data_IF_532436152247
#
_entry.id   IF_532436152247
#
_cell.length_a   1.000
_cell.length_b   1.000
_cell.length_c   1.000
_cell.angle_alpha   90.00
_cell.angle_beta   90.00
_cell.angle_gamma   90.00
#
_symmetry.space_group_name_H-M   'P 1'
#
loop_
_entity.id
_entity.type
_entity.pdbx_description
1 polymer ?
#
# COMPACT_ATOMS: atom_id res chain seq x y z
N UNK A 1 -22.19 4.15 22.14
CA UNK A 1 -22.08 4.66 21.10
C UNK A 1 -21.50 4.28 19.60
N UNK A 2 -20.03 3.71 19.89
CA UNK A 2 -19.02 4.02 18.52
C UNK A 2 -19.43 2.37 18.23
N UNK A 3 -19.82 1.43 19.04
CA UNK A 3 -20.22 -0.04 18.64
C UNK A 3 -21.54 0.13 17.89
N UNK A 4 -22.61 0.56 18.17
CA UNK A 4 -24.00 0.89 17.94
C UNK A 4 -23.48 1.57 15.82
N UNK A 5 -22.85 2.64 16.04
CA UNK A 5 -22.67 3.21 14.35
C UNK A 5 -22.02 2.22 13.90
N UNK A 6 -20.76 1.26 14.44
CA UNK A 6 -20.13 0.82 13.45
C UNK A 6 -20.82 -0.73 13.32
N UNK A 7 -21.65 -0.94 13.76
CA UNK A 7 -22.88 -2.31 13.27
C UNK A 7 -23.45 -1.40 12.19
N UNK A 8 -23.83 -0.40 12.14
CA UNK A 8 -24.97 0.32 10.67
C UNK A 8 -24.70 0.29 9.31
N UNK A 9 -25.40 -1.24 8.81
CA UNK A 9 -25.18 -1.00 7.40
C UNK A 9 -25.42 0.08 7.07
N UNK A 10 -25.15 1.28 6.76
CA UNK A 10 -25.47 2.49 6.17
C UNK A 10 -24.23 3.15 5.66
N UNK A 11 -24.64 3.08 4.27
CA UNK A 11 -23.24 3.75 3.25
C UNK A 11 -22.84 5.34 3.77
N UNK A 12 -23.54 5.86 4.88
CA UNK A 12 -22.99 7.27 4.76
C UNK A 12 -22.29 7.38 5.68
N UNK A 13 -21.65 6.34 6.25
CA UNK A 13 -20.96 6.34 7.53
C UNK A 13 -19.22 6.98 7.14
N UNK A 14 -18.75 6.75 6.19
CA UNK A 14 -17.90 6.74 5.47
C UNK A 14 -17.54 8.84 5.30
N UNK A 15 -18.79 9.13 4.83
CA UNK A 15 -18.45 10.68 4.76
C UNK A 15 -18.76 11.26 6.06
N UNK A 16 -19.54 10.94 7.01
CA UNK A 16 -19.25 11.36 8.70
C UNK A 16 -17.34 10.98 9.17
N UNK A 17 -16.93 10.11 8.47
CA UNK A 17 -15.91 9.47 8.95
C UNK A 17 -14.68 10.60 8.47
N UNK A 18 -15.05 10.83 7.10
CA UNK A 18 -14.02 11.83 6.94
C UNK A 18 -14.27 13.35 6.88
N UNK A 19 -15.01 13.73 7.65
CA UNK A 19 -15.48 15.04 7.88
C UNK A 19 -14.94 15.15 8.99
N UNK A 20 -15.84 14.38 10.38
CA UNK A 20 -14.34 13.90 11.32
C UNK A 20 -13.12 13.99 11.69
N UNK A 21 -12.99 13.54 10.65
CA UNK A 21 -10.97 13.49 10.27
C UNK A 21 -10.44 14.88 10.39
N UNK A 22 -11.16 15.78 9.41
CA UNK A 22 -10.81 16.77 8.69
C UNK A 22 -11.32 18.01 9.78
N UNK A 23 -12.11 18.08 10.39
CA UNK A 23 -12.58 18.10 11.74
C UNK A 23 -11.92 18.36 13.01
N UNK A 24 -11.18 17.14 13.13
CA UNK A 24 -10.21 16.94 14.11
C UNK A 24 -9.01 17.66 13.97
N UNK A 25 -8.70 17.68 12.68
CA UNK A 25 -7.27 18.20 12.35
C UNK A 25 -7.36 19.97 12.19
N UNK A 26 -8.33 20.27 11.84
CA UNK A 26 -8.61 21.71 12.19
C UNK A 26 -8.54 22.12 13.46
N UNK A 27 -9.32 21.50 14.40
CA UNK A 27 -9.18 21.39 15.95
C UNK A 27 -8.08 21.49 16.72
N UNK A 28 -7.23 19.99 16.41
CA UNK A 28 -6.10 20.12 16.84
C UNK A 28 -5.31 21.16 16.26
N UNK A 29 -5.01 21.50 15.16
CA UNK A 29 -4.30 22.55 14.75
C UNK A 29 -4.78 23.93 15.42
N UNK A 30 -5.95 24.32 15.89
CA UNK A 30 -6.00 25.34 16.48
C UNK A 30 -5.33 25.25 17.93
N UNK A 31 -5.71 24.26 18.76
CA UNK A 31 -5.00 23.66 19.88
C UNK A 31 -3.75 24.34 19.86
N UNK A 32 -3.18 23.44 19.38
CA UNK A 32 -1.31 23.86 19.11
C UNK A 32 -1.45 25.25 18.91
N UNK A 33 -2.03 26.37 18.15
CA UNK A 33 -1.50 27.39 17.91
C UNK A 33 -1.82 28.26 19.63
N UNK A 34 -2.99 27.83 20.10
CA UNK A 34 -3.43 28.72 21.02
C UNK A 34 -2.47 28.53 22.22
N UNK A 35 -1.80 27.00 22.35
CA UNK A 35 -1.29 26.62 23.57
C UNK A 35 0.55 27.12 23.55
N UNK A 36 0.47 26.81 21.59
CA UNK A 36 2.07 27.65 21.76
C UNK A 36 1.95 29.56 21.53
N UNK A 37 0.78 30.20 21.40
CA UNK A 37 1.00 31.49 21.69
C UNK A 37 0.65 31.52 23.10
N UNK A 38 0.36 30.56 24.37
CA UNK A 38 0.14 30.75 25.69
C UNK A 38 1.55 30.96 26.16
N UNK A 39 2.64 29.88 25.72
CA UNK A 39 3.88 29.59 26.15
C UNK A 39 4.91 30.98 26.52
N UNK A 40 5.23 31.78 27.72
CA UNK A 40 5.69 32.25 27.78
C UNK A 40 7.25 31.66 27.91
N UNK A 41 8.08 31.97 27.08
CA UNK A 41 9.88 31.83 27.34
C UNK A 41 10.92 32.59 27.97
N UNK A 42 10.65 33.05 28.97
CA UNK A 42 11.22 34.04 30.10
C UNK A 42 11.79 33.45 31.29
N UNK A 43 11.45 32.39 31.10
CA UNK A 43 11.98 31.25 32.41
C UNK A 43 12.87 30.05 31.78
N UNK A 44 13.24 29.96 30.63
CA UNK A 44 13.62 28.76 29.85
C UNK A 44 15.06 28.05 30.48
N UNK A 45 15.95 29.27 31.33
CA UNK A 45 17.24 28.67 31.72
C UNK A 45 17.66 27.72 32.80
N UNK A 46 16.44 27.42 33.09
CA UNK A 46 16.14 26.24 34.80
C UNK A 46 15.57 25.08 34.22
N UNK A 47 14.24 25.45 33.21
CA UNK A 47 13.98 24.13 32.69
C UNK A 47 13.91 23.48 31.69
N UNK A 48 14.84 24.03 30.73
CA UNK A 48 15.42 23.06 29.74
C UNK A 48 16.18 21.67 30.39
N UNK A 49 17.29 21.62 31.26
CA UNK A 49 17.90 20.65 31.31
C UNK A 49 16.87 19.46 31.58
N UNK A 50 16.31 19.72 33.05
CA UNK A 50 15.28 18.47 33.57
C UNK A 50 14.02 18.13 32.15
N UNK A 51 13.38 19.42 31.58
CA UNK A 51 12.74 18.75 30.50
C UNK A 51 13.19 18.24 29.08
N UNK A 52 15.14 18.34 28.94
CA UNK A 52 15.69 17.47 27.74
C UNK A 52 15.65 16.04 28.93
N UNK A 53 15.80 15.63 29.86
CA UNK A 53 16.07 14.83 30.87
C UNK A 53 14.79 13.73 30.81
N UNK A 54 13.83 14.95 31.20
CA UNK A 54 12.49 13.62 30.80
C UNK A 54 12.27 13.42 29.54
N UNK A 55 12.05 13.68 28.73
CA UNK A 55 12.03 13.44 27.11
C UNK A 55 13.00 12.08 27.06
N UNK A 56 13.82 12.30 27.42
CA UNK A 56 15.21 11.06 26.95
C UNK A 56 14.49 9.54 27.79
N UNK A 57 14.32 10.42 29.12
CA UNK A 57 13.88 9.28 30.17
C UNK A 57 12.37 8.47 29.33
N UNK A 58 11.89 9.23 28.83
CA UNK A 58 9.98 9.27 28.11
C UNK A 58 10.70 8.22 27.09
N UNK A 59 11.69 8.41 25.75
CA UNK A 59 11.54 8.01 24.93
C UNK A 59 12.54 6.80 24.81
N UNK A 60 13.80 6.62 25.84
CA UNK A 60 14.54 5.79 25.70
C UNK A 60 14.11 4.69 26.78
N UNK A 61 13.61 4.65 28.04
CA UNK A 61 13.19 4.03 28.85
C UNK A 61 11.59 3.45 28.91
N UNK A 62 11.08 4.58 29.34
CA UNK A 62 9.39 4.61 29.69
C UNK A 62 8.39 3.39 28.48
N UNK A 63 9.04 4.43 27.43
CA UNK A 63 8.37 3.68 25.76
C UNK A 63 9.04 1.99 25.67
N UNK A 64 10.18 1.95 25.08
CA UNK A 64 10.33 0.48 25.00
C UNK A 64 10.15 0.06 25.65
N UNK A 65 9.84 -0.09 27.16
CA UNK A 65 9.13 -0.85 28.09
C UNK A 65 7.53 -0.84 28.00
N UNK A 66 7.21 -0.17 27.91
CA UNK A 66 5.42 -0.46 27.76
C UNK A 66 5.32 -0.88 26.41
N UNK A 67 6.02 -0.82 24.82
CA UNK A 67 5.91 -1.66 24.07
C UNK A 67 6.07 -3.03 24.23
N UNK A 68 7.36 -3.09 24.96
CA UNK A 68 8.38 -4.35 25.17
C UNK A 68 6.97 -5.46 25.79
N UNK A 69 6.07 -5.01 26.84
CA UNK A 69 5.38 -5.40 27.38
C UNK A 69 3.66 -5.40 27.60
N UNK A 70 3.48 -4.20 25.83
CA UNK A 70 2.83 -4.30 25.26
C UNK A 70 2.43 -6.09 24.10
N UNK A 71 3.48 -6.23 23.76
CA UNK A 71 3.97 -7.15 22.51
C UNK A 71 4.87 -7.85 23.06
N UNK A 72 4.68 -8.79 23.94
CA UNK A 72 4.74 -9.77 24.53
C UNK A 72 4.05 -11.46 24.46
N UNK A 73 3.01 -11.37 24.01
CA UNK A 73 2.36 -12.46 23.46
C UNK A 73 1.92 -11.80 22.01
N UNK A 74 2.85 -11.00 21.29
CA UNK A 74 2.62 -10.93 20.06
C UNK A 74 3.41 -11.12 19.33
N UNK A 75 3.18 -11.89 17.38
CA UNK A 75 4.33 -12.51 16.66
C UNK A 75 5.08 -11.45 16.31
N UNK A 76 5.83 -10.29 16.70
CA UNK A 76 6.37 -8.91 16.24
C UNK A 76 7.47 -9.88 16.34
N UNK A 77 8.41 -9.29 15.34
CA UNK A 77 10.15 -9.43 15.91
C UNK A 77 10.37 -8.12 16.62
N UNK A 78 12.14 -8.87 17.62
CA UNK A 78 12.14 -7.37 17.73
C UNK A 78 12.78 -6.06 17.15
N UNK A 79 13.07 -6.45 15.96
CA UNK A 79 13.38 -4.84 14.99
C UNK A 79 11.90 -4.31 14.82
N UNK A 80 10.87 -4.88 14.60
CA UNK A 80 9.65 -4.16 14.57
C UNK A 80 9.46 -3.69 16.23
N UNK A 81 9.17 -4.56 17.22
CA UNK A 81 9.36 -4.07 18.42
C UNK A 81 10.62 -2.60 18.64
N UNK A 82 11.65 -2.74 18.09
CA UNK A 82 12.03 -1.79 18.42
C UNK A 82 11.57 0.03 17.56
N UNK A 83 11.28 -0.23 16.33
CA UNK A 83 10.62 0.31 15.88
C UNK A 83 9.36 1.22 16.42
N UNK A 84 8.72 0.17 16.80
CA UNK A 84 7.12 0.56 17.42
C UNK A 84 7.77 1.57 18.71
N UNK A 85 8.72 0.74 19.41
CA UNK A 85 8.98 1.95 20.89
C UNK A 85 9.28 3.23 20.43
N UNK A 86 10.07 3.33 18.74
CA UNK A 86 10.55 4.80 18.56
C UNK A 86 9.22 5.80 17.94
N UNK A 87 8.54 5.43 17.13
CA UNK A 87 7.30 5.80 16.86
C UNK A 87 6.32 6.00 17.69
N UNK A 88 6.64 6.76 18.71
CA UNK A 88 5.79 6.79 19.89
C UNK A 88 5.32 8.44 19.57
N UNK A 89 3.77 8.68 18.93
CA UNK A 89 2.96 9.94 18.95
C UNK A 89 2.34 10.06 19.95
N UNK A 90 2.72 11.44 21.18
CA UNK A 90 2.03 11.66 22.14
C UNK A 90 1.35 12.54 21.82
N UNK A 91 0.03 12.08 22.13
CA UNK A 91 -1.40 13.12 21.90
C UNK A 91 -1.90 13.89 22.41
N UNK A 92 -2.55 14.83 21.78
CA UNK A 92 -3.00 16.14 22.35
C UNK A 92 -3.48 16.02 23.46
N UNK A 93 -4.56 14.92 24.20
CA UNK A 93 -4.87 14.98 25.28
C UNK A 93 -4.05 15.03 26.07
N UNK A 94 -2.64 14.75 26.38
CA UNK A 94 -1.72 15.59 27.43
C UNK A 94 -1.81 16.72 27.31
N UNK A 95 -1.79 17.72 26.08
CA UNK A 95 -1.73 18.94 25.78
C UNK A 95 -2.81 19.67 26.69
N UNK A 96 -4.14 19.27 26.54
CA UNK A 96 -5.25 19.29 26.55
C UNK A 96 -5.35 19.13 28.47
N UNK A 97 -5.15 18.38 29.04
CA UNK A 97 -4.83 18.24 30.17
C UNK A 97 -3.90 18.81 31.15
N UNK A 98 -2.69 19.24 30.23
CA UNK A 98 -1.57 19.89 30.73
C UNK A 98 -2.22 21.36 31.25
N UNK A 99 -3.12 21.68 30.17
CA UNK A 99 -3.50 23.46 29.61
C UNK A 99 -5.00 23.57 30.75
N UNK A 100 -5.42 22.28 31.28
CA UNK A 100 -6.80 22.35 32.03
C UNK A 100 -6.33 22.58 33.29
N UNK A 101 -5.55 21.83 33.54
CA UNK A 101 -4.47 21.69 34.79
C UNK A 101 -3.52 22.89 35.65
N UNK A 102 -2.83 23.60 34.08
CA UNK A 102 -2.24 24.56 34.15
C UNK A 102 -3.21 25.86 35.08
N UNK A 103 -4.39 26.11 34.18
CA UNK A 103 -5.45 27.05 34.63
C UNK A 103 -5.78 26.88 35.81
N UNK A 104 -6.35 25.81 36.09
CA UNK A 104 -6.91 25.14 37.61
C UNK A 104 -5.77 25.27 38.85
N UNK A 105 -4.48 25.03 38.45
CA UNK A 105 -3.38 25.31 39.38
C UNK A 105 -3.52 27.10 39.64
N UNK A 106 -3.62 28.24 38.67
CA UNK A 106 -3.67 29.18 38.64
C UNK A 106 -4.54 30.05 39.48
N UNK A 107 -5.71 29.31 38.87
CA UNK A 107 -6.88 30.46 39.31
C UNK A 107 -7.58 29.69 41.00
N UNK A 108 -7.19 28.18 40.72
CA UNK A 108 -7.64 27.99 42.36
C UNK A 108 -6.65 28.08 43.58
N UNK A 109 -5.57 27.53 43.15
CA UNK A 109 -4.70 27.33 44.31
C UNK A 109 -3.58 28.62 44.28
N UNK A 110 -3.54 29.11 43.18
CA UNK A 110 -2.86 30.60 43.36
C UNK A 110 -3.20 31.87 44.36
N UNK A 111 -4.17 32.09 44.70
CA UNK A 111 -4.73 32.39 45.42
C UNK A 111 -4.57 32.43 47.30
N UNK A 112 -4.09 31.15 47.05
CA UNK A 112 -3.52 31.04 48.10
C UNK A 112 -2.28 30.70 48.56
N UNK A 113 -1.35 30.15 47.35
CA UNK A 113 0.04 30.35 47.30
C UNK A 113 0.35 30.99 46.25
N UNK A 114 1.41 31.78 46.07
CA UNK A 114 1.84 32.22 44.55
C UNK A 114 2.68 31.61 44.13
N UNK A 115 3.16 30.67 44.84
CA UNK A 115 3.99 29.19 43.72
C UNK A 115 3.31 28.57 43.10
N UNK A 116 2.20 28.29 43.23
CA UNK A 116 1.03 27.55 42.66
C UNK A 116 0.79 27.82 41.04
N UNK A 117 0.87 29.59 40.74
CA UNK A 117 0.71 30.47 39.49
C UNK A 117 2.13 29.96 38.54
N UNK A 118 3.44 29.43 39.77
CA UNK A 118 4.67 29.15 38.76
C UNK A 118 4.37 28.01 38.26
N UNK A 119 3.97 27.03 39.23
CA UNK A 119 3.53 25.33 38.62
C UNK A 119 2.87 25.31 38.08
N UNK A 120 1.95 25.84 37.13
CA UNK A 120 1.07 26.17 36.19
C UNK A 120 1.37 26.60 35.28
N UNK A 121 1.87 27.92 34.99
CA UNK A 121 2.57 28.14 34.41
C UNK A 121 3.76 27.13 33.68
N UNK A 122 4.78 26.53 34.12
CA UNK A 122 5.98 25.43 34.38
C UNK A 122 5.00 24.22 33.51
N UNK A 123 3.92 23.93 34.11
CA UNK A 123 3.38 22.56 33.53
C UNK A 123 2.73 22.81 31.93
N UNK A 124 2.29 23.78 31.78
CA UNK A 124 2.09 23.91 30.26
C UNK A 124 3.64 23.86 29.62
N UNK A 125 4.87 24.52 30.17
CA UNK A 125 5.60 25.22 29.14
C UNK A 125 6.21 23.47 29.22
N UNK A 126 6.65 22.28 30.12
CA UNK A 126 6.65 21.16 30.42
C UNK A 126 6.32 20.22 29.04
N UNK A 127 5.45 20.33 29.16
CA UNK A 127 4.02 19.69 28.39
C UNK A 127 4.05 20.17 26.89
N UNK A 128 4.22 20.83 26.77
CA UNK A 128 4.43 21.67 25.13
C UNK A 128 6.13 21.27 24.85
N UNK A 129 6.85 21.51 25.60
CA UNK A 129 8.25 21.53 25.19
C UNK A 129 8.58 19.28 24.87
N UNK A 130 8.04 18.44 25.58
CA UNK A 130 7.79 17.48 25.49
C UNK A 130 7.17 16.68 24.53
N UNK A 131 5.72 17.43 24.16
CA UNK A 131 5.10 16.93 23.22
C UNK A 131 6.13 17.65 21.74
N UNK A 132 6.94 18.39 21.53
CA UNK A 132 7.60 18.58 20.25
C UNK A 132 9.05 18.21 20.61
N UNK A 133 9.22 17.61 21.64
CA UNK A 133 10.42 16.71 21.37
C UNK A 133 10.27 15.21 20.96
N UNK A 134 9.14 14.94 21.62
CA UNK A 134 8.92 13.14 21.69
C UNK A 134 7.73 13.12 19.94
N UNK A 135 7.16 14.37 19.14
CA UNK A 135 6.85 14.17 17.90
C UNK A 135 8.44 14.80 16.86
N UNK A 136 8.69 15.96 16.91
CA UNK A 136 9.92 16.06 16.00
C UNK A 136 11.03 14.69 15.74
N UNK A 137 11.64 14.50 16.96
CA UNK A 137 12.65 13.35 16.97
C UNK A 137 11.90 12.32 16.29
N UNK A 138 11.47 11.61 16.54
CA UNK A 138 10.86 10.36 15.98
C UNK A 138 10.64 10.81 14.32
N UNK A 139 10.02 11.64 14.12
CA UNK A 139 9.23 12.16 12.88
C UNK A 139 10.27 12.12 11.40
N UNK A 140 11.59 12.61 12.27
CA UNK A 140 12.73 13.05 11.57
C UNK A 140 13.70 11.73 11.37
N UNK A 141 13.17 10.94 12.16
CA UNK A 141 14.29 9.70 12.61
C UNK A 141 13.71 8.38 12.21
N UNK A 142 12.23 8.33 11.76
CA UNK A 142 12.21 7.04 11.67
C UNK A 142 12.31 6.56 10.43
N UNK A 143 11.93 7.30 9.35
CA UNK A 143 12.51 6.39 8.08
C UNK A 143 14.28 5.80 8.02
N UNK A 144 14.86 6.75 8.56
CA UNK A 144 16.37 6.36 9.06
C UNK A 144 16.46 5.19 9.54
N UNK A 145 15.89 4.69 10.88
CA UNK A 145 16.22 3.77 11.72
C UNK A 145 15.04 2.80 11.11
N UNK A 146 13.77 2.89 10.31
CA UNK A 146 13.23 2.08 9.86
C UNK A 146 13.70 1.28 8.90
N UNK A 147 14.34 1.64 7.60
CA UNK A 147 15.84 1.29 7.16
C UNK A 147 16.79 0.54 7.37
N UNK A 148 17.51 1.47 9.07
CA UNK A 148 18.28 0.33 9.41
C UNK A 148 18.53 -0.73 9.97
N UNK A 149 17.06 -1.21 10.39
CA UNK A 149 16.51 -2.02 11.11
C UNK A 149 15.99 -3.32 10.68
N UNK A 150 15.61 -2.62 8.81
CA UNK A 150 15.30 -3.88 7.77
C UNK A 150 13.96 -4.22 7.91
N UNK A 151 13.10 -3.05 8.66
CA UNK A 151 11.74 -3.27 8.60
C UNK A 151 11.02 -2.66 8.00
N UNK A 152 11.31 -1.56 7.23
CA UNK A 152 10.83 -1.07 5.83
C UNK A 152 10.82 -2.12 4.83
N UNK A 153 10.01 -2.63 4.25
CA UNK A 153 10.15 -3.50 2.87
C UNK A 153 10.70 -2.37 1.67
N UNK A 154 11.89 -3.00 1.64
CA UNK A 154 12.54 -2.06 0.57
C UNK A 154 12.64 -1.91 -0.91
N UNK A 155 11.13 -2.28 -1.60
CA UNK A 155 10.82 -3.07 -2.74
C UNK A 155 9.44 -3.34 -2.63
N UNK A 156 8.32 -2.90 -2.59
CA UNK A 156 7.00 -3.64 -2.47
C UNK A 156 7.04 -4.00 -4.39
N UNK A 157 7.34 -5.48 -4.26
CA UNK A 157 7.08 -6.24 -5.18
C UNK A 157 5.98 -7.15 -5.76
N UNK A 158 5.39 -6.92 -4.96
CA UNK A 158 4.24 -7.76 -4.93
C UNK A 158 2.88 -6.99 -5.80
N UNK A 159 1.65 -7.52 -6.29
CA UNK A 159 0.72 -7.28 -7.28
C UNK A 159 -0.30 -7.57 -6.83
N UNK A 160 -1.23 -6.66 -7.35
CA UNK A 160 -2.96 -6.01 -6.78
C UNK A 160 -3.10 -6.32 -8.33
N UNK A 161 -3.37 -7.48 -8.68
CA UNK A 161 -4.85 -7.91 -9.98
C UNK A 161 -6.04 -7.79 -9.50
N UNK A 162 -6.59 -6.30 -10.55
CA UNK A 162 -7.67 -5.95 -10.79
C UNK A 162 -8.16 -6.88 -11.43
N UNK A 163 -9.35 -7.93 -10.83
CA UNK A 163 -10.26 -8.46 -11.77
C UNK A 163 -9.48 -10.55 -11.44
N UNK A 164 -10.07 -11.44 -10.90
CA UNK A 164 -10.28 -12.71 -10.09
C UNK A 164 -10.70 -13.61 -11.19
N UNK A 165 -11.12 -13.25 -12.68
CA UNK A 165 -11.22 -14.26 -13.87
C UNK A 165 -10.04 -15.59 -13.74
N UNK A 166 -10.49 -16.58 -14.53
CA UNK A 166 -9.61 -17.94 -14.85
C UNK A 166 -8.36 -17.63 -15.10
N UNK A 167 -7.81 -16.44 -15.82
CA UNK A 167 -6.66 -15.96 -16.47
C UNK A 167 -5.63 -15.43 -15.27
N UNK A 168 -6.81 -14.23 -14.47
CA UNK A 168 -6.14 -13.65 -13.32
C UNK A 168 -5.44 -14.25 -12.19
N UNK A 169 -6.32 -15.54 -12.05
CA UNK A 169 -6.10 -16.63 -10.93
C UNK A 169 -4.96 -17.26 -11.65
N UNK A 170 -4.75 -17.92 -12.42
CA UNK A 170 -3.23 -18.48 -13.22
C UNK A 170 -2.01 -18.12 -13.01
N UNK A 171 -2.33 -16.20 -13.47
CA UNK A 171 -1.16 -15.59 -13.70
C UNK A 171 -0.65 -15.39 -12.15
N UNK A 172 -1.51 -14.91 -10.49
CA UNK A 172 -1.72 -15.04 -9.67
C UNK A 172 -0.99 -16.32 -9.11
N UNK A 173 -1.36 -17.78 -9.54
CA UNK A 173 -0.64 -18.62 -8.78
C UNK A 173 0.93 -18.95 -9.33
N UNK A 174 1.21 -18.22 -10.39
CA UNK A 174 2.73 -18.29 -10.90
C UNK A 174 3.14 -17.55 -10.63
N UNK A 175 3.04 -16.50 -10.41
CA UNK A 175 4.14 -15.48 -9.33
C UNK A 175 3.66 -15.53 -7.94
N UNK A 176 3.41 -16.31 -7.12
CA UNK A 176 2.76 -16.85 -6.08
C UNK A 176 3.69 -17.73 -5.63
N UNK A 177 3.77 -18.66 -6.54
CA UNK A 177 5.30 -19.77 -6.86
C UNK A 177 6.41 -19.34 -7.19
N UNK A 178 6.87 -18.10 -7.50
CA UNK A 178 7.57 -17.24 -7.51
C UNK A 178 8.03 -16.67 -5.85
N UNK A 179 7.65 -16.50 -5.12
CA UNK A 179 7.45 -15.79 -3.52
C UNK A 179 6.96 -14.37 -3.71
N UNK A 180 6.44 -14.21 -4.81
CA UNK A 180 5.64 -12.70 -4.71
C UNK A 180 4.24 -12.60 -3.78
N UNK A 181 4.01 -11.25 -3.06
CA UNK A 181 2.86 -11.49 -2.51
C UNK A 181 1.92 -11.01 -4.36
N UNK A 182 0.15 -11.34 -3.89
CA UNK A 182 -0.50 -11.18 -4.80
C UNK A 182 -1.65 -10.79 -3.97
N UNK A 183 -2.66 -9.69 -4.07
CA UNK A 183 -3.91 -9.76 -3.81
C UNK A 183 -4.70 -9.43 -5.29
N UNK A 184 -5.92 -10.37 -5.15
CA UNK A 184 -7.00 -10.47 -6.30
C UNK A 184 -8.06 -9.05 -6.09
N UNK A 185 -8.50 -8.60 -7.14
CA UNK A 185 -9.80 -7.82 -6.01
C UNK A 185 -10.50 -7.62 -7.78
N UNK A 186 -11.83 -8.24 -7.42
CA UNK A 186 -13.04 -8.26 -7.85
C UNK A 186 -14.44 -8.00 -7.83
N UNK A 187 -15.24 -7.11 -8.44
CA UNK A 187 -16.57 -6.68 -8.01
C UNK A 187 -17.33 -8.07 -8.05
N UNK A 188 -17.03 -9.63 -8.83
CA UNK A 188 -17.85 -10.78 -9.11
C UNK A 188 -17.97 -11.99 -7.84
N UNK A 189 -18.68 -11.72 -6.38
CA UNK A 189 -18.47 -12.70 -6.13
C UNK A 189 -18.03 -14.24 -6.39
N UNK A 190 -18.44 -14.77 -7.47
CA UNK A 190 -18.22 -16.44 -8.23
C UNK A 190 -16.40 -16.01 -8.60
N UNK A 191 -16.36 -15.01 -8.86
CA UNK A 191 -14.88 -15.02 -9.02
C UNK A 191 -13.72 -14.67 -8.12
N UNK A 192 -14.41 -14.22 -6.91
CA UNK A 192 -13.94 -14.37 -5.90
C UNK A 192 -13.77 -15.38 -4.77
N UNK A 193 -14.77 -16.10 -4.37
CA UNK A 193 -14.96 -17.26 -4.04
C UNK A 193 -14.08 -18.43 -5.08
N UNK A 194 -14.24 -18.93 -6.55
CA UNK A 194 -12.82 -19.35 -6.89
C UNK A 194 -11.89 -19.13 -6.54
N UNK A 195 -11.16 -17.48 -6.32
CA UNK A 195 -10.06 -17.21 -5.89
C UNK A 195 -9.60 -17.73 -4.34
N UNK A 196 -10.64 -17.56 -3.48
CA UNK A 196 -10.39 -18.45 -2.44
C UNK A 196 -10.52 -19.90 -1.91
N UNK A 197 -10.63 -20.61 -2.85
CA UNK A 197 -11.48 -21.88 -2.92
C UNK A 197 -9.81 -22.72 -3.66
N UNK A 198 -8.58 -21.41 -4.18
CA UNK A 198 -7.81 -22.09 -4.86
C UNK A 198 -6.40 -21.52 -4.11
N UNK A 199 -7.08 -20.74 -3.21
CA UNK A 199 -5.99 -20.25 -2.01
C UNK A 199 -5.50 -19.22 -1.98
N UNK A 200 -6.07 -18.95 -3.01
CA UNK A 200 -5.35 -17.22 -3.44
C UNK A 200 -6.02 -15.80 -2.54
N UNK A 201 -5.08 -15.12 -2.41
CA UNK A 201 -5.34 -13.72 -1.53
C UNK A 201 -6.31 -12.48 -2.10
N UNK A 202 -7.78 -12.63 -1.28
CA UNK A 202 -8.97 -12.11 -2.90
C UNK A 202 -9.72 -11.06 -1.85
N UNK A 203 -9.67 -10.05 -2.80
CA UNK A 203 -10.62 -9.41 -1.89
C UNK A 203 -11.96 -8.81 -2.81
N UNK A 204 -13.28 -8.96 -2.34
CA UNK A 204 -14.56 -8.65 -2.97
C UNK A 204 -14.92 -7.01 -3.05
N UNK A 205 -15.01 -6.64 -4.17
CA UNK A 205 -15.84 -5.20 -4.26
C UNK A 205 -14.45 -4.38 -5.05
N UNK A 206 -14.82 -3.43 -5.30
CA UNK A 206 -14.28 -1.71 -6.65
C UNK A 206 -12.71 -1.93 -5.76
N UNK A 207 -11.59 -2.45 -6.27
CA UNK A 207 -10.37 -2.01 -5.70
C UNK A 207 -10.08 -0.48 -5.46
N UNK A 208 -10.97 0.52 -6.54
CA UNK A 208 -10.46 1.50 -6.23
C UNK A 208 -11.46 2.44 -5.38
N UNK A 209 -12.64 2.09 -4.32
CA UNK A 209 -12.94 2.26 -3.35
C UNK A 209 -12.43 2.36 -1.92
N UNK A 210 -13.02 3.38 -1.16
CA UNK A 210 -12.34 4.28 0.55
C UNK A 210 -12.03 2.28 1.40
N UNK A 211 -13.12 1.65 1.04
CA UNK A 211 -13.15 0.30 1.44
C UNK A 211 -12.45 -0.83 1.52
N UNK A 212 -12.19 -0.53 0.37
CA UNK A 212 -10.74 -1.36 -0.61
C UNK A 212 -9.55 -1.45 0.58
N UNK A 213 -9.07 0.06 0.74
CA UNK A 213 -7.93 0.48 1.29
C UNK A 213 -8.31 -0.27 2.86
N UNK A 214 -9.35 -0.21 3.44
CA UNK A 214 -9.41 -0.77 4.73
C UNK A 214 -9.29 -1.81 4.88
N UNK A 215 -10.07 -2.83 4.36
CA UNK A 215 -9.85 -4.47 3.42
C UNK A 215 -8.66 -5.39 3.17
N UNK A 216 -8.22 -4.75 2.16
CA UNK A 216 -7.05 -4.88 1.29
C UNK A 216 -5.92 -4.65 1.98
N UNK A 217 -5.36 -6.56 2.27
CA UNK A 217 -4.26 -6.29 2.56
C UNK A 217 -3.00 -5.95 1.97
N UNK A 218 -2.39 -4.48 1.69
CA UNK A 218 -1.71 -4.53 0.75
C UNK A 218 0.21 -4.03 1.20
N UNK A 219 0.25 -4.93 2.03
CA UNK A 219 1.42 -5.05 2.84
C UNK A 219 2.34 -5.71 1.96
N UNK A 220 3.65 -4.85 0.95
CA UNK A 220 4.77 -5.69 0.24
C UNK A 220 4.12 -5.74 -1.32
N UNK A 221 2.88 -4.96 -2.00
CA UNK A 221 2.12 -4.78 -3.07
C UNK A 221 2.83 -3.18 -3.86
N UNK A 222 3.60 -3.60 -4.49
CA UNK A 222 3.64 -2.20 -5.00
C UNK A 222 3.58 -2.05 -7.20
N UNK A 223 2.90 -2.76 -7.52
CA UNK A 223 2.57 -3.02 -8.45
C UNK A 223 0.84 -3.37 -8.79
N UNK A 224 0.15 -3.19 -10.12
CA UNK A 224 -1.39 -3.34 -10.31
C UNK A 224 -1.26 -3.85 -11.66
N UNK A 225 -2.23 -4.86 -11.97
CA UNK A 225 -2.29 -5.22 -12.94
C UNK A 225 -3.85 -5.46 -13.56
N UNK A 226 -4.43 -4.22 -14.23
CA UNK A 226 -5.68 -5.01 -14.72
C UNK A 226 -6.28 -5.59 -15.39
N UNK A 227 -6.88 -6.21 -15.20
CA UNK A 227 -7.27 -8.07 -15.67
C UNK A 227 -8.74 -8.14 -15.38
N UNK A 228 -9.46 -7.37 -14.89
CA UNK A 228 -10.71 -7.38 -15.07
C UNK A 228 -11.56 -7.00 -16.37
N UNK A 229 -12.69 -7.86 -16.85
CA UNK A 229 -13.29 -7.93 -17.74
C UNK A 229 -14.20 -6.54 -18.02
N UNK A 230 -13.92 -6.08 -16.93
CA UNK A 230 -14.68 -4.86 -16.78
C UNK A 230 -13.47 -3.06 -17.22
N UNK A 231 -13.69 -2.68 -18.26
CA UNK A 231 -12.62 -1.56 -18.77
C UNK A 231 -12.95 -0.86 -17.96
N UNK A 232 -13.64 0.10 -16.97
CA UNK A 232 -14.13 0.84 -16.68
C UNK A 232 -13.54 0.69 -14.66
N UNK A 233 -13.68 0.01 -14.49
CA UNK A 233 -13.19 -0.78 -13.00
C UNK A 233 -11.54 -0.93 -13.12
N UNK A 234 -10.75 -1.18 -14.58
CA UNK A 234 -9.56 -1.25 -14.87
C UNK A 234 -8.84 0.36 -14.77
N UNK A 235 -9.47 1.14 -15.30
CA UNK A 235 -9.23 2.53 -15.78
C UNK A 235 -9.37 3.20 -14.23
N UNK A 236 -10.17 3.22 -13.46
CA UNK A 236 -10.52 3.71 -12.04
C UNK A 236 -9.65 3.52 -11.02
N UNK A 237 -9.40 2.32 -11.07
CA UNK A 237 -8.16 1.51 -10.27
C UNK A 237 -6.15 1.60 -10.80
N UNK A 238 -6.48 1.61 -12.19
CA UNK A 238 -5.22 2.77 -12.48
C UNK A 238 -5.53 3.97 -12.62
N UNK A 239 -6.14 5.03 -12.45
CA UNK A 239 -6.14 5.89 -11.72
C UNK A 239 -5.60 6.24 -10.10
N UNK A 240 -6.33 5.76 -9.45
CA UNK A 240 -6.24 5.50 -7.90
C UNK A 240 -4.35 5.09 -7.66
N UNK A 241 -4.30 3.79 -8.07
CA UNK A 241 -2.77 3.18 -8.05
C UNK A 241 -1.75 3.74 -8.78
N UNK A 242 -1.64 4.72 -9.67
CA UNK A 242 -0.99 5.62 -10.21
C UNK A 242 -0.50 6.22 -9.14
N UNK A 243 -1.17 7.09 -8.54
CA UNK A 243 -0.68 8.12 -7.67
C UNK A 243 0.42 7.45 -6.40
N UNK A 244 -0.02 6.14 -6.10
CA UNK A 244 -0.14 5.32 -4.62
C UNK A 244 1.96 4.77 -5.39
N UNK A 245 1.59 3.95 -6.54
CA UNK A 245 3.08 3.09 -7.22
C UNK A 245 3.68 3.75 -7.99
N UNK A 246 3.15 4.69 -8.37
CA UNK A 246 3.64 5.36 -9.82
C UNK A 246 3.66 5.04 -11.28
N UNK A 247 4.11 5.90 -12.33
CA UNK A 247 3.91 5.38 -13.33
C UNK A 247 4.37 4.26 -13.99
N UNK A 248 5.48 3.89 -13.26
CA UNK A 248 6.00 2.77 -13.90
C UNK A 248 5.33 1.23 -13.21
N UNK A 249 4.61 1.34 -12.52
CA UNK A 249 4.10 0.34 -11.74
C UNK A 249 2.43 -0.47 -12.03
N UNK A 250 1.58 0.66 -12.67
CA UNK A 250 0.51 0.36 -13.03
C UNK A 250 0.54 -0.31 -14.46
N UNK A 251 -0.35 -1.86 -14.89
CA UNK A 251 0.07 -1.98 -16.32
C UNK A 251 -1.60 -2.58 -16.82
N UNK A 252 -1.92 -2.11 -17.46
CA UNK A 252 -3.24 -2.18 -18.14
C UNK A 252 -3.80 -3.27 -19.76
N UNK A 253 -4.83 -3.49 -19.67
CA UNK A 253 -4.91 -4.73 -20.79
C UNK A 253 -5.54 -3.64 -21.98
N UNK A 254 -5.38 -3.68 -22.97
CA UNK A 254 -6.21 -2.84 -23.78
C UNK A 254 -7.66 -2.54 -24.12
N UNK A 255 -8.02 -1.52 -23.98
CA UNK A 255 -9.76 -1.23 -23.87
C UNK A 255 -10.15 -2.37 -25.15
N UNK A 256 -11.33 -3.22 -25.18
CA UNK A 256 -11.95 -3.11 -26.57
C UNK A 256 -12.56 -2.04 -27.32
N UNK A 257 -12.70 -2.27 -28.95
CA UNK A 257 -12.29 -1.06 -29.78
C UNK A 257 -13.79 -0.89 -29.51
N UNK A 258 -14.39 -0.45 -28.68
CA UNK A 258 -16.05 0.43 -29.16
C UNK A 258 -15.96 1.64 -29.31
N UNK A 259 -16.90 2.52 -29.67
CA UNK A 259 -16.81 3.97 -29.85
C UNK A 259 -16.94 4.63 -28.32
N UNK A 260 -17.52 3.41 -27.45
CA UNK A 260 -17.93 4.23 -26.14
C UNK A 260 -16.23 4.36 -25.11
N UNK A 261 -15.29 3.27 -25.57
CA UNK A 261 -14.50 3.17 -24.93
C UNK A 261 -13.25 4.26 -25.20
N UNK A 262 -13.36 5.32 -26.01
CA UNK A 262 -12.01 5.80 -26.87
C UNK A 262 -11.63 6.59 -25.89
N UNK A 263 -12.59 7.35 -24.70
CA UNK A 263 -11.75 8.09 -23.40
C UNK A 263 -11.14 7.57 -22.68
N UNK A 264 -11.66 5.83 -22.65
CA UNK A 264 -11.05 5.38 -21.36
C UNK A 264 -9.52 4.67 -22.02
N UNK A 265 -9.38 4.42 -23.55
CA UNK A 265 -8.25 3.90 -23.86
C UNK A 265 -7.50 5.08 -24.07
N UNK A 266 -7.62 6.59 -24.01
CA UNK A 266 -6.66 7.84 -23.56
C UNK A 266 -6.51 8.13 -22.52
N UNK A 267 -7.21 7.62 -21.05
CA UNK A 267 -6.97 7.81 -19.30
C UNK A 267 -6.28 6.29 -19.38
N UNK A 268 -6.27 5.26 -19.97
CA UNK A 268 -5.36 3.70 -20.00
C UNK A 268 -4.28 4.38 -20.38
N UNK A 269 -3.82 4.82 -21.69
CA UNK A 269 -2.62 5.78 -22.12
C UNK A 269 -1.93 6.28 -21.07
N UNK A 270 -2.52 7.43 -20.37
CA UNK A 270 -1.86 8.20 -19.10
C UNK A 270 -1.68 7.21 -18.21
N UNK A 271 -2.75 6.92 -17.45
CA UNK A 271 -2.58 6.01 -16.30
C UNK A 271 -1.66 4.89 -16.16
N UNK A 272 -1.64 4.04 -17.30
CA UNK A 272 -0.98 2.43 -17.20
C UNK A 272 -0.37 1.81 -18.31
N UNK A 273 0.47 1.48 -18.09
CA UNK A 273 1.38 1.09 -19.58
C UNK A 273 0.66 -0.37 -20.21
N UNK A 274 0.80 -0.15 -21.16
CA UNK A 274 -0.21 -2.04 -21.64
C UNK A 274 0.42 -3.06 -21.40
N UNK A 275 -0.21 -4.29 -20.77
CA UNK A 275 0.60 -5.17 -20.78
C UNK A 275 0.47 -6.19 -21.69
N UNK A 276 1.20 -7.28 -21.66
CA UNK A 276 2.06 -8.28 -22.94
C UNK A 276 2.39 -7.60 -24.15
N UNK A 277 2.35 -8.47 -25.20
CA UNK A 277 2.53 -8.21 -26.84
C UNK A 277 1.29 -6.90 -26.98
N UNK A 278 1.27 -6.58 -28.28
CA UNK A 278 0.81 -5.42 -28.84
C UNK A 278 -0.64 -6.73 -29.17
N UNK A 279 -2.04 -6.02 -29.46
CA UNK A 279 -3.01 -6.55 -30.11
C UNK A 279 -3.97 -7.45 -29.19
N UNK A 280 -3.71 -7.84 -27.82
CA UNK A 280 -4.45 -8.65 -27.50
C UNK A 280 -5.16 -8.20 -25.91
N UNK A 281 -6.33 -8.15 -26.31
CA UNK A 281 -7.66 -7.59 -25.23
C UNK A 281 -7.80 -8.69 -24.70
N UNK A 282 -8.68 -8.45 -23.62
CA UNK A 282 -9.32 -9.23 -22.67
C UNK A 282 -9.88 -10.50 -23.32
N UNK A 283 -10.83 -10.05 -24.04
CA UNK A 283 -11.56 -11.01 -24.68
C UNK A 283 -11.15 -12.24 -25.83
N UNK A 284 -10.04 -11.99 -26.35
CA UNK A 284 -9.10 -12.75 -26.79
C UNK A 284 -7.99 -13.58 -25.77
N UNK A 285 -7.61 -13.20 -24.67
CA UNK A 285 -7.20 -14.07 -23.75
C UNK A 285 -7.71 -14.71 -23.29
N UNK A 286 -8.86 -14.24 -22.43
CA UNK A 286 -10.11 -15.32 -22.39
C UNK A 286 -10.33 -16.27 -23.09
N UNK A 287 -10.40 -16.03 -23.98
CA UNK A 287 -10.93 -17.49 -25.36
C UNK A 287 -9.74 -18.36 -25.22
N UNK A 288 -8.66 -17.59 -25.56
CA UNK A 288 -7.49 -18.62 -25.81
C UNK A 288 -7.23 -19.94 -24.19
N UNK A 289 -7.25 -19.11 -22.75
CA UNK A 289 -7.45 -19.70 -21.31
C UNK A 289 -8.24 -20.56 -22.21
N UNK A 290 -10.22 -20.19 -22.29
CA UNK A 290 -11.43 -21.25 -22.47
C UNK A 290 -11.10 -22.28 -23.22
N UNK A 291 -9.93 -21.92 -24.69
CA UNK A 291 -9.36 -23.62 -25.24
C UNK A 291 -8.39 -23.88 -24.79
N UNK A 292 -7.80 -24.24 -23.37
CA UNK A 292 -7.17 -25.23 -22.72
C UNK A 292 -5.69 -24.30 -22.50
N UNK A 293 -5.40 -23.16 -23.13
CA UNK A 293 -4.14 -22.48 -22.54
C UNK A 293 -4.00 -22.06 -21.36
N UNK A 294 -2.83 -22.58 -20.69
CA UNK A 294 -2.11 -22.92 -19.64
C UNK A 294 -1.05 -21.61 -19.46
N UNK A 295 -1.18 -21.20 -18.29
CA UNK A 295 0.01 -20.47 -17.91
C UNK A 295 1.31 -21.27 -17.16
N UNK A 296 2.18 -21.37 -17.82
CA UNK A 296 3.35 -21.89 -17.40
C UNK A 296 4.69 -21.13 -17.19
N UNK A 297 5.54 -21.91 -16.32
CA UNK A 297 6.46 -21.15 -15.48
C UNK A 297 7.55 -22.02 -15.93
N UNK A 298 8.89 -21.59 -16.95
CA UNK A 298 10.35 -22.01 -17.26
C UNK A 298 11.15 -21.23 -16.90
N UNK A 299 12.12 -21.79 -16.31
CA UNK A 299 13.74 -21.18 -16.15
C UNK A 299 14.59 -21.71 -17.38
N UNK A 300 14.97 -20.30 -18.02
CA UNK A 300 15.64 -20.29 -18.99
C UNK A 300 17.39 -20.59 -18.50
N UNK A 301 18.12 -21.45 -19.84
CA UNK A 301 19.29 -21.79 -19.00
C UNK A 301 20.22 -21.51 -20.49
N UNK A 302 21.57 -21.70 -20.16
CA UNK A 302 22.53 -21.41 -21.53
C UNK A 302 22.40 -22.74 -22.69
N UNK A 303 21.89 -23.69 -22.24
CA UNK A 303 21.37 -24.58 -23.17
C UNK A 303 19.97 -24.70 -23.97
N UNK A 304 19.32 -23.77 -22.91
CA UNK A 304 17.55 -23.66 -23.26
C UNK A 304 17.42 -22.06 -23.39
N UNK A 305 17.63 -21.51 -24.40
CA UNK A 305 17.14 -20.13 -24.54
C UNK A 305 16.00 -19.83 -24.94
N UNK A 306 15.24 -18.45 -24.98
CA UNK A 306 13.80 -18.03 -24.90
C UNK A 306 13.48 -17.96 -26.23
N UNK A 307 14.32 -17.87 -27.35
CA UNK A 307 13.87 -18.44 -28.69
C UNK A 307 13.90 -20.19 -29.04
N UNK A 308 14.42 -21.14 -28.54
CA UNK A 308 14.03 -22.47 -28.54
C UNK A 308 13.27 -22.58 -27.63
N UNK A 309 13.16 -22.17 -26.54
CA UNK A 309 11.48 -21.92 -26.28
C UNK A 309 10.73 -21.84 -26.69
N UNK A 310 10.22 -20.73 -27.83
CA UNK A 310 9.30 -20.12 -28.33
C UNK A 310 9.08 -21.55 -30.02
N UNK A 311 10.38 -21.82 -30.80
CA UNK A 311 10.46 -22.89 -31.69
C UNK A 311 9.54 -24.33 -30.57
N UNK A 312 9.85 -24.48 -29.34
CA UNK A 312 9.06 -25.65 -29.20
C UNK A 312 7.74 -25.72 -28.95
N UNK A 313 7.12 -24.61 -28.92
CA UNK A 313 5.68 -23.66 -28.61
C UNK A 313 4.98 -23.47 -29.93
N UNK A 314 5.42 -24.44 -31.07
CA UNK A 314 5.07 -23.46 -32.54
C UNK A 314 5.24 -22.00 -32.84
N UNK A 315 5.94 -21.12 -31.76
CA UNK A 315 5.88 -19.91 -31.57
C UNK A 315 4.32 -19.25 -30.70
N UNK A 316 4.14 -20.01 -30.13
CA UNK A 316 2.40 -19.77 -29.79
C UNK A 316 2.73 -19.76 -28.74
N UNK A 317 3.88 -19.19 -27.76
CA UNK A 317 3.69 -18.77 -26.22
C UNK A 317 3.37 -17.00 -26.25
N UNK A 318 2.85 -16.77 -25.85
CA UNK A 318 2.60 -15.23 -25.22
C UNK A 318 3.52 -15.22 -23.89
N UNK A 319 4.58 -14.60 -24.15
CA UNK A 319 5.52 -13.68 -22.66
C UNK A 319 4.91 -13.01 -22.09
N UNK A 320 4.45 -13.40 -20.83
CA UNK A 320 3.55 -12.25 -19.82
C UNK A 320 4.47 -11.99 -18.45
N UNK A 321 5.67 -12.73 -18.06
CA UNK A 321 6.92 -11.66 -17.56
C UNK A 321 8.24 -12.44 -17.20
N UNK A 322 9.26 -11.98 -17.12
CA UNK A 322 9.90 -12.51 -16.68
C UNK A 322 10.57 -12.26 -15.23
N UNK A 323 10.99 -12.82 -14.28
CA UNK A 323 11.99 -12.74 -13.39
C UNK A 323 13.03 -13.37 -13.17
N UNK A 324 14.25 -12.32 -12.86
CA UNK A 324 15.34 -12.13 -12.82
C UNK A 324 15.61 -13.18 -11.25
N UNK A 325 16.90 -13.84 -11.27
CA UNK A 325 17.33 -14.20 -10.06
C UNK A 325 17.20 -13.40 -8.87
N UNK A 326 17.52 -12.55 -9.21
CA UNK A 326 17.48 -11.25 -7.86
C UNK A 326 15.37 -11.44 -7.41
N UNK A 327 14.55 -12.19 -7.91
CA UNK A 327 13.41 -12.35 -7.71
C UNK A 327 13.17 -10.67 -8.34
N UNK A 328 13.08 -9.87 -9.03
CA UNK A 328 12.97 -8.76 -9.71
C UNK A 328 12.43 -9.42 -11.00
N UNK A 329 10.55 -8.73 -10.87
CA UNK A 329 9.63 -9.21 -11.69
C UNK A 329 9.88 -7.93 -13.28
N UNK A 330 9.68 -8.37 -14.20
CA UNK A 330 9.38 -7.80 -15.55
C UNK A 330 8.01 -7.93 -16.39
N UNK A 331 7.35 -7.07 -16.47
CA UNK A 331 5.94 -7.35 -16.61
C UNK A 331 6.71 -7.22 -18.27
N UNK A 332 6.45 -7.56 -19.12
CA UNK A 332 6.42 -7.53 -20.06
C UNK A 332 5.25 -6.55 -20.85
N UNK A 333 5.63 -5.33 -21.90
CA UNK A 333 5.06 -4.93 -22.68
C UNK A 333 5.17 -4.51 -23.94
N UNK A 334 4.49 -3.68 -25.04
CA UNK A 334 4.85 -3.77 -26.08
C UNK A 334 6.11 -2.43 -25.88
N UNK A 335 6.08 -1.19 -25.00
CA UNK A 335 7.09 -0.59 -24.91
C UNK A 335 8.46 -0.60 -23.90
N UNK A 336 8.61 -2.07 -23.72
CA UNK A 336 9.72 -2.55 -22.86
C UNK A 336 9.76 -3.97 -23.60
N UNK A 337 10.86 -4.40 -24.17
CA UNK A 337 11.59 -4.98 -24.74
C UNK A 337 12.63 -6.09 -23.55
N UNK A 338 12.05 -7.08 -22.83
CA UNK A 338 12.86 -7.38 -22.41
C UNK A 338 13.81 -8.61 -22.94
N UNK A 339 14.94 -8.17 -22.57
CA UNK A 339 15.62 -9.43 -22.98
C UNK A 339 16.02 -10.34 -21.70
N UNK A 340 15.78 -11.90 -21.82
CA UNK A 340 16.13 -12.09 -20.58
C UNK A 340 17.31 -13.85 -20.94
N UNK A 341 17.78 -13.47 -20.29
CA UNK A 341 19.00 -13.83 -20.22
C UNK A 341 19.07 -15.52 -19.03
N UNK A 342 19.89 -16.36 -19.35
CA UNK A 342 20.23 -17.24 -18.64
C UNK A 342 20.39 -17.23 -17.04
N UNK A 343 19.45 -18.27 -16.32
CA UNK A 343 18.83 -18.25 -15.04
C UNK A 343 17.66 -17.18 -14.15
N UNK A 344 16.93 -16.85 -15.75
CA UNK A 344 15.82 -16.44 -15.54
C UNK A 344 14.85 -17.45 -15.70
N UNK A 345 13.69 -16.77 -15.18
CA UNK A 345 12.38 -17.52 -14.87
C UNK A 345 11.42 -16.89 -16.31
N UNK A 346 10.78 -17.78 -17.53
CA UNK A 346 10.15 -16.71 -17.53
C UNK A 346 8.43 -17.51 -17.96
N UNK A 347 7.45 -16.56 -17.42
CA UNK A 347 6.33 -16.97 -17.26
C UNK A 347 5.45 -17.03 -18.50
N UNK A 348 5.15 -17.30 -19.39
CA UNK A 348 4.46 -17.49 -20.16
C UNK A 348 2.82 -18.43 -20.23
N UNK A 349 1.98 -17.70 -21.24
CA UNK A 349 0.81 -18.29 -21.87
C UNK A 349 0.84 -19.27 -22.71
N UNK A 350 0.51 -20.58 -22.54
CA UNK A 350 0.74 -21.76 -23.57
C UNK A 350 0.06 -22.57 -23.97
N UNK A 351 -0.59 -22.35 -25.53
CA UNK A 351 -1.79 -23.64 -25.39
C UNK A 351 -0.78 -24.80 -26.36
N UNK A 352 -1.68 -25.77 -25.63
CA UNK A 352 -1.47 -27.69 -25.95
C UNK A 352 -2.21 -27.73 -27.04
N UNK A 353 -2.22 -27.65 -28.33
CA UNK A 353 -2.25 -28.32 -29.43
C UNK A 353 -3.66 -27.72 -30.41
N UNK A 354 -3.63 -26.38 -29.96
CA UNK A 354 -4.66 -25.40 -31.34
C UNK A 354 -3.61 -24.33 -31.53
N UNK A 355 -4.05 -24.55 -33.32
CA UNK A 355 -3.38 -22.98 -33.76
C UNK A 355 -4.22 -21.87 -33.30
N UNK A 356 -3.33 -21.36 -32.83
CA UNK A 356 -4.50 -19.80 -31.82
C UNK A 356 -4.54 -19.25 -33.74
N UNK A 357 -6.27 -19.49 -34.13
CA UNK A 357 -6.40 -19.02 -35.15
C UNK A 357 -5.60 -18.05 -36.64
N UNK A 358 -5.14 -18.60 -37.17
CA UNK A 358 -4.31 -17.79 -38.37
C UNK A 358 -4.69 -16.51 -38.81
N UNK A 359 -6.27 -16.09 -38.44
CA UNK A 359 -7.12 -15.41 -38.80
C UNK A 359 -6.49 -13.74 -38.15
N UNK A 360 -5.47 -13.49 -37.22
CA UNK A 360 -5.53 -11.96 -36.74
C UNK A 360 -3.43 -11.83 -37.26
N UNK A 361 -2.85 -12.61 -37.01
CA UNK A 361 -1.41 -12.15 -37.48
C UNK A 361 -1.28 -11.41 -38.54
N UNK A 362 -2.00 -11.40 -39.90
CA UNK A 362 -1.90 -10.68 -41.25
C UNK A 362 -2.11 -8.91 -41.58
N UNK A 363 -2.93 -8.18 -40.30
CA UNK A 363 -3.32 -7.17 -40.51
C UNK A 363 -2.30 -6.36 -39.94
N UNK A 364 -0.84 -6.60 -40.02
CA UNK A 364 0.13 -5.51 -39.32
C UNK A 364 1.27 -5.06 -40.63
N UNK A 365 1.06 -5.99 -42.29
CA UNK A 365 1.98 -5.94 -43.33
C UNK A 365 1.11 -5.19 -44.55
N UNK A 366 0.96 -4.36 -44.09
CA UNK A 366 0.08 -3.08 -45.55
C UNK A 366 0.35 -2.04 -44.99
#
# INVERSE_FOLDING_TARGET
MGVFVGNMRNSHIEEVMDFKEHLSLLLISVLFIVLAANVSFSNLEGIIAPAVILILCLQFIVRPLAVFVCTLRSNLNWRERVLLGWIAPRGIVVAAVAALFSVKLINEAGNSNPEYVIYGQLLSLVAFLIIIGTVTIPSLTASFLARFLRVSSPDPRGFLIVGANKFARAIAKALEAQGLSVVLADVSWRNIQAARLEGLQSYYGNSASEHGDWHMEMVGIGRMLGLSSHDQINTLSAVKYYGEFGSNSVFLLPASENRQNIKLSKMNKKYGKRLFTDGYVYEDLRDIVNAGAVVKTTKITSEFNWEQYLEMNDKHAIQLFAVSPKLVVHVVSPDSVVSVSAGWSVIALVSEGSPLSEGRFHKNEE
#
